data_IF_691501435406
#
_entry.id   IF_691501435406
#
_cell.length_a   1.000
_cell.length_b   1.000
_cell.length_c   1.000
_cell.angle_alpha   90.00
_cell.angle_beta   90.00
_cell.angle_gamma   90.00
#
_symmetry.space_group_name_H-M   'P 1'
#
loop_
_entity.id
_entity.type
_entity.pdbx_description
1 polymer ?
#
# COMPACT_ATOMS: atom_id res chain seq x y z
N UNK A 1 -6.81 -1.92 -5.83
CA UNK A 1 -6.81 -3.10 -5.42
C UNK A 1 -7.73 -3.84 -6.77
N UNK A 2 -7.45 -4.75 -7.54
CA UNK A 2 -8.29 -5.99 -8.89
C UNK A 2 -8.29 -6.86 -8.16
N UNK A 3 -9.01 -7.38 -9.20
CA UNK A 3 -9.14 -9.30 -9.11
C UNK A 3 -7.86 -10.26 -9.74
N UNK A 4 -7.46 -11.35 -9.61
CA UNK A 4 -6.71 -12.01 -10.22
C UNK A 4 -7.02 -12.13 -11.95
N UNK A 5 -6.07 -12.42 -12.89
CA UNK A 5 -6.64 -12.38 -13.98
C UNK A 5 -6.91 -10.90 -14.87
N UNK A 6 -7.22 -9.63 -13.79
CA UNK A 6 -7.88 -8.70 -14.40
C UNK A 6 -6.57 -7.87 -14.38
N UNK A 7 -5.58 -8.06 -13.94
CA UNK A 7 -4.45 -7.02 -13.48
C UNK A 7 -3.97 -5.98 -14.58
N UNK A 8 -3.32 -6.84 -16.03
CA UNK A 8 -2.86 -6.72 -17.04
C UNK A 8 -3.77 -5.76 -17.55
N UNK A 9 -5.06 -6.19 -18.11
CA UNK A 9 -5.59 -5.61 -18.73
C UNK A 9 -6.17 -4.15 -17.86
N UNK A 10 -6.19 -3.79 -16.91
CA UNK A 10 -6.44 -2.88 -16.25
C UNK A 10 -5.17 -1.71 -16.49
N UNK A 11 -3.84 -2.83 -16.65
CA UNK A 11 -2.59 -1.62 -16.38
C UNK A 11 -2.69 -1.37 -18.05
N UNK A 12 -3.25 -1.77 -18.92
CA UNK A 12 -3.35 -1.26 -20.31
C UNK A 12 -3.85 -0.58 -20.43
N UNK A 13 -5.40 -0.24 -20.24
CA UNK A 13 -6.19 0.48 -19.89
C UNK A 13 -5.44 1.84 -19.60
N UNK A 14 -5.09 1.94 -18.26
CA UNK A 14 -4.55 2.85 -17.70
C UNK A 14 -3.58 3.59 -18.51
N UNK A 15 -2.58 2.78 -19.12
CA UNK A 15 -1.31 2.98 -19.91
C UNK A 15 -1.80 3.83 -20.98
N UNK A 16 -2.61 3.37 -21.96
CA UNK A 16 -3.15 4.12 -22.97
C UNK A 16 -3.67 5.53 -22.94
N UNK A 17 -4.03 5.86 -21.42
CA UNK A 17 -5.05 7.14 -20.86
C UNK A 17 -4.15 8.15 -20.47
N UNK A 18 -2.85 7.53 -19.95
CA UNK A 18 -1.90 8.23 -19.54
C UNK A 18 -0.73 8.83 -19.90
N UNK A 19 0.09 9.47 -19.17
CA UNK A 19 1.65 9.55 -19.25
C UNK A 19 2.24 8.55 -18.51
N UNK A 20 1.62 7.24 -17.87
CA UNK A 20 2.75 6.85 -16.99
C UNK A 20 3.33 5.44 -18.01
N UNK A 21 4.49 5.15 -17.14
CA UNK A 21 5.12 3.50 -17.74
C UNK A 21 5.02 2.45 -16.96
N UNK A 22 5.05 1.20 -17.25
CA UNK A 22 5.33 0.18 -16.26
C UNK A 22 6.64 0.31 -15.70
N UNK A 23 6.97 0.17 -14.71
CA UNK A 23 8.14 0.75 -13.78
C UNK A 23 8.29 -0.90 -12.94
N UNK A 24 7.97 -1.56 -12.64
CA UNK A 24 8.15 -2.64 -11.78
C UNK A 24 7.19 -3.63 -11.48
N UNK A 25 7.44 -4.55 -11.19
CA UNK A 25 6.30 -5.81 -10.18
C UNK A 25 7.23 -6.01 -8.98
N UNK A 26 6.26 -6.41 -7.90
CA UNK A 26 6.18 -6.93 -6.51
C UNK A 26 5.69 -8.53 -7.05
N UNK A 27 6.32 -9.68 -5.80
CA UNK A 27 5.43 -10.85 -5.75
C UNK A 27 6.04 -11.18 -4.45
N UNK A 28 5.07 -11.25 -3.33
CA UNK A 28 5.19 -11.82 -2.04
C UNK A 28 4.10 -12.71 -2.03
N UNK A 29 4.68 -14.41 -2.46
CA UNK A 29 4.16 -15.25 -2.46
C UNK A 29 3.19 -15.81 -1.53
N UNK A 30 4.12 -16.06 0.11
CA UNK A 30 3.44 -16.68 1.60
C UNK A 30 2.47 -15.56 1.72
N UNK A 31 1.59 -14.06 0.64
CA UNK A 31 0.90 -13.25 1.03
C UNK A 31 -0.16 -14.05 -0.26
N UNK A 32 0.11 -14.54 -0.99
CA UNK A 32 -0.37 -15.25 -2.30
C UNK A 32 -0.92 -13.34 -3.13
N UNK A 33 -0.06 -12.48 -2.70
CA UNK A 33 -0.13 -11.23 -3.21
C UNK A 33 0.75 -10.69 -4.58
N UNK A 34 0.48 -9.98 -4.93
CA UNK A 34 1.50 -9.46 -6.17
C UNK A 34 0.70 -8.20 -6.79
N UNK A 35 2.01 -7.41 -6.85
CA UNK A 35 1.80 -5.64 -7.23
C UNK A 35 2.98 -5.30 -8.57
N UNK A 36 2.22 -4.60 -9.19
CA UNK A 36 2.38 -3.94 -10.78
C UNK A 36 2.73 -2.69 -10.79
N UNK A 37 3.96 -1.63 -10.48
CA UNK A 37 3.80 -0.26 -10.17
C UNK A 37 3.86 0.19 -11.44
N UNK A 38 3.10 1.45 -11.77
CA UNK A 38 3.50 2.28 -13.12
C UNK A 38 3.59 3.74 -12.21
N UNK A 39 4.83 4.45 -13.19
CA UNK A 39 4.93 5.82 -12.98
C UNK A 39 4.76 7.14 -13.66
N UNK A 40 4.88 7.93 -13.43
CA UNK A 40 4.52 8.97 -14.50
C UNK A 40 5.94 9.40 -15.32
N UNK A 41 5.84 9.31 -16.52
CA UNK A 41 6.58 9.74 -17.35
C UNK A 41 6.94 10.35 -17.60
N UNK A 42 6.45 12.05 -17.21
CA UNK A 42 6.63 13.50 -17.39
C UNK A 42 8.01 13.77 -16.44
N UNK A 43 7.98 13.10 -15.47
CA UNK A 43 9.28 13.26 -14.17
C UNK A 43 10.50 12.01 -14.80
N UNK A 44 10.98 12.44 -15.80
CA UNK A 44 12.55 11.46 -16.26
C UNK A 44 13.48 12.42 -14.87
N UNK A 45 14.27 10.37 -14.43
CA UNK A 45 14.84 10.21 -13.52
C UNK A 45 14.61 10.44 -12.05
N UNK A 46 13.50 10.84 -11.50
CA UNK A 46 12.81 10.92 -10.63
C UNK A 46 12.27 9.84 -9.99
N UNK A 47 12.83 9.31 -8.89
CA UNK A 47 12.42 7.66 -8.47
C UNK A 47 11.04 7.91 -7.55
N UNK A 48 11.65 8.97 -7.02
CA UNK A 48 9.77 9.70 -6.00
C UNK A 48 8.69 9.94 -7.50
N UNK A 49 8.41 10.17 -8.54
CA UNK A 49 7.34 10.15 -9.22
C UNK A 49 5.78 9.68 -8.95
N UNK A 50 4.97 10.12 -9.09
CA UNK A 50 3.57 10.00 -8.92
C UNK A 50 3.86 8.55 -9.54
N UNK A 51 3.05 7.67 -8.45
CA UNK A 51 2.78 6.40 -8.47
C UNK A 51 1.65 5.44 -8.96
N UNK A 52 1.24 4.71 -10.19
CA UNK A 52 0.01 4.31 -9.59
C UNK A 52 -0.25 2.62 -9.50
N UNK A 53 -0.66 1.74 -8.52
CA UNK A 53 0.16 0.79 -7.99
C UNK A 53 -1.32 -0.18 -8.27
N UNK A 54 -0.99 -1.41 -9.08
CA UNK A 54 -2.32 -2.63 -8.89
C UNK A 54 -1.87 -3.73 -8.38
N UNK A 55 -2.71 -3.94 -7.61
CA UNK A 55 -2.41 -5.52 -6.76
C UNK A 55 -3.57 -6.37 -6.82
N UNK A 56 -3.04 -7.57 -7.07
CA UNK A 56 -4.01 -8.76 -7.27
C UNK A 56 -3.24 -9.59 -6.29
N UNK A 57 -4.14 -11.07 -6.09
CA UNK A 57 -3.80 -12.38 -5.71
C UNK A 57 -3.26 -12.85 -7.06
N UNK A 58 -2.42 -13.65 -6.11
CA UNK A 58 -1.47 -14.47 -7.42
C UNK A 58 -2.40 -15.63 -7.57
N UNK A 59 -3.05 -16.09 -6.65
CA UNK A 59 -3.98 -17.37 -7.13
C UNK A 59 -5.55 -17.05 -6.99
N UNK A 60 -6.72 -17.13 -7.76
CA UNK A 60 -7.72 -16.92 -6.99
C UNK A 60 -8.22 -18.00 -6.45
N UNK A 61 -9.39 -17.66 -5.53
CA UNK A 61 -9.54 -17.86 -4.64
C UNK A 61 -10.44 -19.47 -5.44
N UNK A 62 -11.01 -19.82 -6.14
CA UNK A 62 -11.65 -20.50 -6.80
C UNK A 62 -10.39 -22.25 -7.31
N UNK A 63 -8.95 -21.55 -7.35
CA UNK A 63 -8.40 -22.19 -7.46
C UNK A 63 -7.30 -22.68 -5.82
N UNK A 64 -7.54 -21.50 -5.54
CA UNK A 64 -7.33 -21.75 -4.01
C UNK A 64 -7.83 -22.11 -2.75
N UNK A 65 -9.05 -23.14 -3.29
CA UNK A 65 -9.84 -23.80 -2.06
C UNK A 65 -9.11 -24.97 -1.53
N UNK A 66 -8.06 -25.33 -2.10
CA UNK A 66 -7.51 -26.47 -1.66
C UNK A 66 -6.02 -26.48 -0.85
N UNK A 67 -5.46 -24.95 -0.79
CA UNK A 67 -4.01 -24.84 -0.46
C UNK A 67 -4.21 -23.58 0.34
N UNK A 68 -5.60 -23.75 0.87
CA UNK A 68 -6.13 -22.19 2.11
C UNK A 68 -5.24 -21.11 2.49
N UNK A 69 -4.72 -20.70 0.81
CA UNK A 69 -3.99 -19.57 0.86
C UNK A 69 -4.83 -17.99 1.55
N UNK A 70 -3.69 -16.94 1.88
CA UNK A 70 -4.43 -15.27 2.16
C UNK A 70 -4.93 -15.16 0.89
N UNK A 71 -5.75 -13.95 0.99
CA UNK A 71 -6.72 -13.60 0.01
C UNK A 71 -7.16 -12.07 0.14
N UNK A 72 -6.01 -11.67 0.47
CA UNK A 72 -6.07 -10.27 1.22
C UNK A 72 -6.73 -8.75 0.05
N UNK A 73 -6.41 -9.46 -1.08
CA UNK A 73 -6.77 -8.60 -2.73
C UNK A 73 -8.05 -8.38 -2.89
N UNK A 74 -8.52 -9.88 -2.82
CA UNK A 74 -9.48 -10.51 -3.55
C UNK A 74 -10.31 -10.36 -2.98
N UNK A 75 -10.61 -10.63 -1.03
CA UNK A 75 -11.15 -10.29 0.21
C UNK A 75 -11.83 -9.10 0.14
N UNK A 76 -10.71 -7.93 -0.29
CA UNK A 76 -11.15 -6.13 -0.34
C UNK A 76 -12.32 -6.28 -1.62
N UNK A 77 -11.79 -6.87 -2.60
CA UNK A 77 -12.71 -6.16 -3.84
C UNK A 77 -14.14 -7.16 -3.90
N UNK A 78 -13.91 -8.05 -2.94
CA UNK A 78 -15.50 -8.89 -3.17
C UNK A 78 -16.39 -8.17 -2.30
N UNK A 79 -15.96 -7.60 -1.18
CA UNK A 79 -15.98 -6.76 -0.13
C UNK A 79 -16.93 -5.13 -0.57
N UNK A 80 -15.51 -4.61 -1.22
CA UNK A 80 -15.90 -3.07 -1.79
C UNK A 80 -15.84 -2.87 -3.28
N UNK A 81 -15.62 -3.76 -3.79
CA UNK A 81 -15.53 -3.52 -5.54
C UNK A 81 -14.03 -3.10 -5.99
N UNK A 82 -13.98 -3.22 -6.99
CA UNK A 82 -12.42 -2.82 -7.52
C UNK A 82 -12.05 -1.19 -7.48
N UNK A 83 -11.44 -0.52 -6.74
CA UNK A 83 -11.20 0.10 -6.20
C UNK A 83 -9.92 0.92 -5.55
N UNK A 84 -9.40 2.14 -5.53
CA UNK A 84 -8.47 2.46 -4.72
C UNK A 84 -8.08 2.24 -3.35
N UNK A 85 -7.58 1.62 -2.67
CA UNK A 85 -7.39 0.61 -1.41
C UNK A 85 -6.90 2.24 -0.79
N UNK A 86 -5.96 2.79 -0.77
CA UNK A 86 -4.76 3.60 -0.29
C UNK A 86 -4.19 4.73 -1.26
N UNK A 87 -3.84 5.77 -0.51
CA UNK A 87 -3.07 6.79 -1.21
C UNK A 87 -1.95 6.97 -0.37
N UNK A 88 -0.52 6.85 -0.84
CA UNK A 88 0.34 7.42 0.15
C UNK A 88 1.00 8.94 0.03
N UNK A 89 1.35 9.52 0.85
CA UNK A 89 1.66 10.64 0.71
C UNK A 89 3.12 10.41 1.50
N UNK A 90 3.97 10.96 0.64
CA UNK A 90 5.28 10.99 0.75
C UNK A 90 5.65 12.05 1.86
N UNK A 91 6.80 12.05 2.92
CA UNK A 91 7.00 12.36 4.16
C UNK A 91 8.54 12.61 3.81
N UNK A 92 8.92 14.61 4.10
CA UNK A 92 10.68 14.31 3.25
C UNK A 92 11.41 13.35 4.54
N UNK A 93 12.54 13.17 4.34
CA UNK A 93 13.58 12.30 4.87
C UNK A 93 13.99 13.24 5.83
N UNK A 94 14.13 13.39 6.89
CA UNK A 94 15.32 13.84 7.51
C UNK A 94 14.68 13.90 9.34
N UNK A 95 15.12 14.60 10.26
CA UNK A 95 14.96 14.22 11.13
C UNK A 95 14.29 16.01 12.06
N UNK A 96 13.16 15.99 12.52
CA UNK A 96 12.14 17.11 12.94
C UNK A 96 13.04 17.28 14.52
N UNK A 97 12.76 18.44 15.07
CA UNK A 97 13.52 18.90 16.08
C UNK A 97 13.14 18.15 17.41
N UNK A 98 14.09 17.66 17.86
CA UNK A 98 14.36 16.92 18.87
C UNK A 98 14.93 15.21 18.32
N UNK A 99 15.12 14.98 17.24
CA UNK A 99 16.13 13.65 16.63
C UNK A 99 14.14 12.65 16.45
N UNK A 100 13.33 13.03 16.37
CA UNK A 100 12.78 12.28 15.33
C UNK A 100 12.55 11.90 14.43
N UNK A 101 12.03 10.78 13.72
CA UNK A 101 12.04 11.39 12.34
C UNK A 101 10.73 12.06 11.84
N UNK A 102 10.92 12.58 10.40
CA UNK A 102 9.81 13.38 9.98
C UNK A 102 8.50 13.02 9.98
N UNK A 103 8.57 11.30 9.78
CA UNK A 103 7.27 10.74 9.97
C UNK A 103 6.16 10.18 10.91
N UNK A 104 7.35 9.87 12.23
CA UNK A 104 6.85 9.44 13.49
C UNK A 104 6.22 11.28 14.26
N UNK A 105 6.85 12.72 13.89
CA UNK A 105 6.19 13.43 14.22
C UNK A 105 4.76 13.82 13.51
N UNK A 106 4.65 13.69 12.28
CA UNK A 106 3.46 13.58 10.94
C UNK A 106 2.71 12.68 11.90
N UNK A 107 2.67 11.46 11.82
CA UNK A 107 1.68 10.47 12.78
C UNK A 107 1.72 10.88 13.75
N UNK A 108 2.25 11.45 14.98
CA UNK A 108 1.94 11.63 16.17
C UNK A 108 1.21 13.16 16.11
N UNK A 109 1.12 14.07 15.31
CA UNK A 109 0.54 15.53 15.02
C UNK A 109 -0.61 14.65 14.82
N UNK A 110 -1.09 13.90 14.03
CA UNK A 110 -2.34 13.62 12.78
C UNK A 110 -3.04 12.75 13.85
N UNK A 111 -2.37 11.74 14.82
CA UNK A 111 -3.01 11.59 15.78
C UNK A 111 -3.84 12.52 16.92
N UNK A 112 -2.77 13.78 17.66
CA UNK A 112 -3.37 14.60 18.42
C UNK A 112 -5.13 15.12 17.86
N UNK A 113 -5.04 15.51 16.13
CA UNK A 113 -5.95 15.57 15.55
C UNK A 113 -7.04 14.36 15.65
N UNK A 114 -7.05 13.22 15.88
CA UNK A 114 -8.25 12.33 16.65
C UNK A 114 -8.33 11.37 15.62
N UNK A 115 -7.05 11.14 15.01
CA UNK A 115 -7.34 10.17 13.36
C UNK A 115 -6.55 8.72 14.25
N UNK A 116 -7.09 7.86 13.81
CA UNK A 116 -6.40 6.71 13.92
C UNK A 116 -5.54 6.08 13.28
N UNK A 117 -4.50 4.83 13.68
CA UNK A 117 -3.85 4.14 12.66
C UNK A 117 -4.20 3.23 13.22
N UNK A 118 -3.84 2.21 11.99
CA UNK A 118 -3.94 0.76 12.06
C UNK A 118 -3.14 -0.22 12.69
N UNK A 119 -1.84 0.25 12.42
CA UNK A 119 -0.59 -0.48 13.71
C UNK A 119 0.47 0.50 14.09
N UNK A 120 1.57 0.37 14.52
CA UNK A 120 2.35 1.08 14.80
C UNK A 120 3.23 1.53 13.37
N UNK A 121 3.92 2.46 13.27
CA UNK A 121 4.99 2.76 12.02
C UNK A 121 5.80 1.96 11.86
N UNK A 122 6.31 0.97 11.00
CA UNK A 122 6.48 0.03 10.19
C UNK A 122 8.31 0.59 9.82
N UNK A 123 9.43 0.23 10.32
CA UNK A 123 10.66 0.31 9.16
C UNK A 123 11.57 0.99 10.85
N UNK A 124 12.47 1.39 10.53
CA UNK A 124 13.72 1.81 11.38
C UNK A 124 13.95 3.18 11.23
N UNK A 125 14.46 3.19 9.72
CA UNK A 125 15.50 4.74 9.44
C UNK A 125 16.38 4.76 10.27
N UNK A 126 17.09 4.01 10.66
CA UNK A 126 18.52 4.40 11.55
C UNK A 126 19.60 4.82 10.91
N UNK A 127 20.76 3.64 10.53
CA UNK A 127 21.83 4.35 9.85
C UNK A 127 22.00 3.84 8.20
N UNK A 128 21.10 2.97 7.83
CA UNK A 128 20.72 2.56 6.56
C UNK A 128 19.89 2.86 5.57
N UNK A 129 20.24 2.65 4.21
CA UNK A 129 18.76 3.19 3.35
C UNK A 129 17.53 2.27 3.91
N UNK A 130 16.51 3.14 3.91
CA UNK A 130 15.08 2.11 4.78
C UNK A 130 13.60 2.67 4.69
N UNK A 131 12.75 2.07 4.23
CA UNK A 131 11.32 2.73 4.28
C UNK A 131 10.80 2.24 5.22
N UNK A 132 10.28 3.75 5.71
CA UNK A 132 9.46 3.86 7.34
C UNK A 132 7.78 4.41 6.73
N UNK A 133 6.84 3.68 7.26
CA UNK A 133 5.61 4.03 7.15
C UNK A 133 4.57 3.29 7.93
N UNK A 134 3.35 3.83 7.74
CA UNK A 134 1.76 3.46 8.44
C UNK A 134 0.49 4.06 7.38
N UNK A 135 -0.06 2.80 7.77
CA UNK A 135 -1.22 2.94 7.37
C UNK A 135 -2.49 4.26 8.40
N UNK A 136 -3.29 4.48 8.19
CA UNK A 136 -4.22 4.98 8.73
C UNK A 136 -5.28 4.53 8.91
N UNK A 137 -6.70 4.17 9.88
CA UNK A 137 -7.66 3.20 9.63
C UNK A 137 -8.37 4.27 8.50
N UNK A 138 -9.04 3.05 7.87
CA UNK A 138 -9.86 3.87 6.46
C UNK A 138 -11.07 4.62 6.98
N UNK A 139 -11.23 5.79 6.09
CA UNK A 139 -12.11 6.90 6.31
C UNK A 139 -13.79 6.17 6.29
N UNK A 140 -14.58 6.68 7.37
CA UNK A 140 -15.65 6.41 7.51
C UNK A 140 -16.66 6.81 6.23
N UNK A 141 -16.21 7.59 5.72
CA UNK A 141 -16.66 8.09 4.62
C UNK A 141 -16.38 7.49 2.99
N UNK A 142 -14.85 6.97 3.28
CA UNK A 142 -14.44 6.96 1.71
C UNK A 142 -14.54 5.06 1.89
N UNK A 143 -13.64 4.47 2.82
CA UNK A 143 -13.36 3.52 2.83
C UNK A 143 -11.80 3.48 2.82
N UNK A 144 -11.46 4.86 2.31
CA UNK A 144 -9.69 5.19 1.43
C UNK A 144 -8.76 4.93 3.23
N UNK A 145 -8.05 4.31 2.99
CA UNK A 145 -6.68 4.34 3.93
C UNK A 145 -6.15 5.31 3.35
N UNK A 146 -5.09 6.62 4.35
CA UNK A 146 -4.07 7.16 3.79
C UNK A 146 -3.04 6.54 4.50
N UNK A 147 -1.93 6.73 3.76
CA UNK A 147 -0.66 5.93 3.73
C UNK A 147 0.58 7.27 4.43
N UNK A 148 1.29 7.13 5.13
CA UNK A 148 2.53 7.81 5.50
C UNK A 148 3.93 7.06 5.15
N UNK A 149 4.51 7.88 4.32
CA UNK A 149 5.55 7.15 3.72
C UNK A 149 7.14 8.22 3.79
N UNK A 150 7.79 7.55 4.97
CA UNK A 150 9.44 8.03 4.53
C UNK A 150 10.44 7.18 3.93
N UNK A 151 11.17 8.10 2.69
CA UNK A 151 12.43 7.07 2.30
C UNK A 151 13.39 7.69 3.05
N UNK A 152 13.87 6.73 3.87
CA UNK A 152 15.11 7.20 4.75
C UNK A 152 16.69 7.14 4.01
N UNK A 153 17.40 8.15 3.90
CA UNK A 153 19.03 8.30 3.37
C UNK A 153 19.01 7.55 2.05
N UNK A 154 18.15 8.59 1.53
CA UNK A 154 17.82 7.61 0.23
C UNK A 154 17.93 6.55 -0.58
N UNK A 155 16.68 5.80 0.14
CA UNK A 155 16.01 4.56 -0.15
C UNK A 155 15.85 4.67 -1.25
N UNK A 156 16.34 3.71 -2.23
CA UNK A 156 15.54 4.16 -3.65
C UNK A 156 14.93 2.89 -4.22
N UNK A 157 14.41 1.76 -3.30
CA UNK A 157 13.24 0.95 -3.28
C UNK A 157 11.89 1.76 -3.50
N UNK A 158 11.04 0.77 -3.78
CA UNK A 158 9.85 1.22 -3.70
C UNK A 158 8.90 0.85 -2.63
N UNK A 159 8.93 -0.61 -2.46
CA UNK A 159 8.75 -0.67 -0.92
C UNK A 159 9.97 -2.14 -0.28
N UNK A 160 9.61 -2.65 0.78
CA UNK A 160 10.41 -3.32 1.66
C UNK A 160 9.37 -4.84 1.53
N UNK A 161 9.43 -5.88 1.64
CA UNK A 161 9.08 -7.13 1.85
C UNK A 161 8.55 -6.93 3.41
N UNK A 162 9.06 -6.27 4.24
CA UNK A 162 8.69 -6.55 5.17
C UNK A 162 7.31 -5.22 5.50
N UNK A 163 7.98 -4.30 5.17
CA UNK A 163 6.73 -3.43 5.13
C UNK A 163 5.74 -3.66 4.67
N UNK A 164 5.74 -4.13 3.44
CA UNK A 164 4.17 -5.30 2.74
C UNK A 164 3.69 -5.86 4.05
N UNK A 165 4.73 -7.00 3.95
CA UNK A 165 3.78 -8.08 4.94
C UNK A 165 2.79 -7.10 6.03
N UNK A 166 3.86 -6.76 7.22
CA UNK A 166 3.02 -5.86 8.34
C UNK A 166 1.73 -5.00 7.79
N UNK A 167 2.10 -4.42 7.10
CA UNK A 167 1.01 -2.75 6.52
C UNK A 167 -0.15 -4.30 5.86
N UNK A 168 -0.27 -5.35 5.35
CA UNK A 168 -0.95 -6.19 4.71
C UNK A 168 -2.12 -6.95 5.91
N UNK A 169 -0.97 -7.36 6.94
CA UNK A 169 -1.54 -7.89 8.20
C UNK A 169 -2.74 -6.77 8.52
N UNK A 170 -1.93 -5.64 9.09
CA UNK A 170 -2.66 -4.73 10.11
C UNK A 170 -3.80 -4.46 9.04
N UNK A 171 -4.13 -4.12 7.66
CA UNK A 171 -4.94 -3.75 7.49
C UNK A 171 -6.18 -4.65 7.19
N UNK A 172 -5.36 -6.01 6.68
CA UNK A 172 -6.55 -7.29 6.94
C UNK A 172 -7.77 -7.72 8.10
N UNK A 173 -6.47 -7.11 9.54
CA UNK A 173 -7.47 -6.39 10.85
C UNK A 173 -8.36 -5.94 11.20
N UNK A 174 -7.77 -4.42 10.41
CA UNK A 174 -9.11 -3.91 10.42
C UNK A 174 -10.61 -4.35 10.37
N UNK A 175 -11.58 -3.75 11.34
CA UNK A 175 -12.59 -4.62 11.87
C UNK A 175 -13.87 -4.08 10.50
N UNK A 176 -13.52 -3.39 9.98
CA UNK A 176 -14.58 -2.74 8.73
C UNK A 176 -13.96 -3.80 7.47
N UNK A 177 -12.82 -4.17 7.37
CA UNK A 177 -12.58 -5.38 6.27
C UNK A 177 -12.96 -6.66 6.73
N UNK A 178 -13.25 -7.03 8.15
CA UNK A 178 -13.67 -7.85 8.52
C UNK A 178 -15.60 -8.35 8.32
N UNK A 179 -15.77 -6.97 8.82
CA UNK A 179 -17.69 -7.11 8.89
C UNK A 179 -18.38 -6.34 7.90
N UNK A 180 -17.71 -5.56 6.70
CA UNK A 180 -17.79 -5.09 5.67
C UNK A 180 -18.70 -6.56 4.70
N UNK A 181 -18.64 -7.39 4.97
CA UNK A 181 -19.09 -8.70 4.05
C UNK A 181 -20.30 -8.53 4.37
N UNK A 182 -21.27 -8.21 3.37
CA UNK A 182 -22.43 -8.24 2.40
C UNK A 182 -23.07 -9.65 3.29
N UNK A 183 -22.82 -10.38 3.57
CA UNK A 183 -23.29 -11.71 3.20
C UNK A 183 -22.90 -11.78 4.60
N UNK A 184 -23.67 -12.26 5.94
CA UNK A 184 -23.13 -13.58 6.86
C UNK A 184 -24.39 -13.95 6.43
#
# INVERSE_FOLDING_TARGET
RILAGEREDAICEFLTMSNYYFWGAYNIVAMNSSTNVTRNGSVQDDKQSPAKVFTANNIPSFVNSFENLPMPTEDFVRNFGRRMHHIAYEVRDGDHRGGEKNVDYVVNTVKHEGIEFLAHVVGECKDDPDLKQIFSKHSEYSILITEYVERCHKFDGFFTKTNVAALTEAAGQDERYQHGKVFD
#
